data_IF_495081065133
#
_entry.id   IF_495081065133
#
_cell.length_a   1.000
_cell.length_b   1.000
_cell.length_c   1.000
_cell.angle_alpha   90.00
_cell.angle_beta   90.00
_cell.angle_gamma   90.00
#
_symmetry.space_group_name_H-M   'P 1'
#
loop_
_entity.id
_entity.type
_entity.pdbx_description
1 polymer ?
#
# COMPACT_ATOMS: atom_id res chain seq x y z
N UNK A 1 -73.78 38.24 17.97
CA UNK A 1 -74.30 38.14 19.11
C UNK A 1 -74.41 36.62 19.80
N UNK A 2 -74.28 36.82 20.73
CA UNK A 2 -74.19 35.87 21.73
C UNK A 2 -72.33 35.06 22.26
N UNK A 3 -71.66 35.79 23.52
CA UNK A 3 -70.59 35.13 23.96
C UNK A 3 -70.75 33.59 24.27
N UNK A 4 -70.30 33.00 24.36
CA UNK A 4 -70.10 31.31 25.21
C UNK A 4 -68.72 31.37 26.02
N UNK A 5 -68.54 31.56 27.39
CA UNK A 5 -67.81 31.48 28.68
C UNK A 5 -67.11 30.29 28.61
N UNK A 6 -66.20 29.28 28.54
CA UNK A 6 -66.08 28.32 28.77
C UNK A 6 -64.92 28.39 29.87
N UNK A 7 -64.61 27.80 31.22
CA UNK A 7 -64.40 28.06 32.80
C UNK A 7 -63.49 26.14 32.61
N UNK A 8 -62.07 26.79 32.32
CA UNK A 8 -61.39 25.94 32.45
C UNK A 8 -60.95 25.97 33.72
N UNK A 9 -60.89 24.25 34.56
CA UNK A 9 -60.77 23.84 35.58
C UNK A 9 -59.35 23.23 35.86
N UNK A 10 -58.31 23.74 36.25
CA UNK A 10 -57.00 23.51 36.76
C UNK A 10 -56.71 22.21 37.71
N UNK A 11 -56.49 20.81 37.37
CA UNK A 11 -56.08 20.04 38.36
C UNK A 11 -54.94 19.55 38.18
N UNK A 12 -54.20 19.87 39.48
CA UNK A 12 -52.80 19.58 39.96
C UNK A 12 -52.79 18.25 39.93
N UNK A 13 -52.04 17.26 39.19
CA UNK A 13 -51.65 16.13 39.62
C UNK A 13 -50.21 16.48 40.34
N UNK A 14 -49.52 15.94 41.33
CA UNK A 14 -48.10 15.88 41.99
C UNK A 14 -48.00 14.42 41.49
N UNK A 15 -46.76 14.20 40.41
CA UNK A 15 -46.12 13.21 40.27
C UNK A 15 -45.31 13.05 40.85
N UNK A 16 -44.78 11.94 41.88
CA UNK A 16 -43.88 11.92 42.91
C UNK A 16 -42.68 10.81 41.90
N UNK A 17 -41.37 11.55 41.77
CA UNK A 17 -40.52 11.16 41.01
C UNK A 17 -39.79 9.87 41.88
N UNK A 18 -40.10 8.86 41.37
CA UNK A 18 -38.65 7.42 41.23
C UNK A 18 -37.46 7.96 40.67
N UNK A 19 -36.39 8.09 41.23
CA UNK A 19 -35.07 8.31 40.81
C UNK A 19 -34.59 7.11 40.38
N UNK A 20 -34.59 6.78 39.12
CA UNK A 20 -33.84 5.65 38.38
C UNK A 20 -32.81 6.40 38.05
N UNK A 21 -31.39 5.36 38.41
CA UNK A 21 -30.14 5.64 38.17
C UNK A 21 -30.12 5.01 36.93
N UNK A 22 -30.42 5.90 35.32
CA UNK A 22 -30.40 4.93 34.04
C UNK A 22 -28.53 4.97 34.23
N UNK A 23 -28.10 4.19 34.34
CA UNK A 23 -26.92 3.74 33.27
C UNK A 23 -26.89 3.78 32.20
N UNK A 24 -26.83 5.28 31.81
CA UNK A 24 -26.32 5.25 30.04
C UNK A 24 -25.03 4.10 29.63
N UNK A 25 -25.75 2.78 29.44
CA UNK A 25 -25.20 1.78 28.73
C UNK A 25 -25.00 2.86 26.61
N UNK A 26 -24.08 3.68 27.10
CA UNK A 26 -23.80 4.48 25.80
C UNK A 26 -23.44 2.49 24.78
N UNK A 27 -24.03 2.91 23.59
CA UNK A 27 -24.34 1.73 22.30
C UNK A 27 -22.84 2.72 22.01
N UNK A 28 -21.88 1.04 22.42
CA UNK A 28 -20.62 1.89 21.78
C UNK A 28 -20.57 1.48 20.31
N UNK A 29 -20.91 2.10 18.97
CA UNK A 29 -21.32 1.98 17.96
C UNK A 29 -19.81 1.16 17.41
N UNK A 30 -19.92 0.41 16.24
CA UNK A 30 -18.89 -0.39 15.83
C UNK A 30 -17.74 0.46 15.04
N UNK A 31 -16.78 0.46 15.71
CA UNK A 31 -15.83 1.07 14.80
C UNK A 31 -15.40 0.88 13.50
N UNK A 32 -15.79 1.47 12.62
CA UNK A 32 -15.38 0.84 11.31
C UNK A 32 -14.00 1.70 10.94
N UNK A 33 -13.27 0.89 10.05
CA UNK A 33 -11.75 1.04 9.73
C UNK A 33 -11.06 0.91 8.16
N UNK A 34 -11.09 1.45 7.65
CA UNK A 34 -10.83 1.16 5.92
C UNK A 34 -8.65 0.82 5.79
N UNK A 35 -8.70 -0.15 4.80
CA UNK A 35 -7.42 -0.57 4.86
C UNK A 35 -7.21 0.10 3.38
N UNK A 36 -6.79 1.12 2.83
CA UNK A 36 -6.42 1.25 1.60
C UNK A 36 -5.13 0.48 0.99
N UNK A 37 -5.24 -0.10 -0.02
CA UNK A 37 -4.39 -1.17 -0.99
C UNK A 37 -3.96 -0.79 -1.98
N UNK A 38 -4.17 -1.90 -2.85
CA UNK A 38 -3.87 -1.58 -4.02
C UNK A 38 -5.16 -2.12 -5.11
N UNK A 39 -4.53 -2.41 -6.57
CA UNK A 39 -4.74 -2.90 -7.60
C UNK A 39 -4.98 -4.41 -7.52
N UNK A 40 -6.22 -5.19 -7.85
CA UNK A 40 -6.66 -6.64 -7.03
C UNK A 40 -5.70 -7.74 -7.89
N UNK A 41 -5.22 -7.54 -9.03
CA UNK A 41 -3.98 -8.42 -9.54
C UNK A 41 -2.21 -8.19 -8.88
N UNK A 42 -2.12 -7.56 -7.85
CA UNK A 42 -1.24 -6.96 -7.00
C UNK A 42 -1.14 -7.82 -5.77
N UNK A 43 -0.07 -7.33 -4.63
CA UNK A 43 -0.08 -8.16 -3.68
C UNK A 43 -0.82 -7.88 -2.63
N UNK A 44 -1.06 -5.97 -2.67
CA UNK A 44 -1.48 -4.99 -1.22
C UNK A 44 -2.83 -5.18 -1.27
N UNK A 45 -3.59 -5.93 -2.07
CA UNK A 45 -5.31 -6.65 -1.98
C UNK A 45 -5.31 -7.57 -1.24
N UNK A 46 -4.82 -8.27 -1.33
CA UNK A 46 -4.95 -9.74 -0.52
C UNK A 46 -4.57 -9.92 0.85
N UNK A 47 -3.31 -8.99 0.82
CA UNK A 47 -2.53 -8.84 1.70
C UNK A 47 -3.66 -7.88 3.05
N UNK A 48 -3.59 -6.78 2.61
CA UNK A 48 -4.34 -5.70 3.15
C UNK A 48 -6.02 -6.39 3.26
N UNK A 49 -6.39 -7.17 2.68
CA UNK A 49 -8.09 -8.07 3.33
C UNK A 49 -7.67 -8.83 4.40
N UNK A 50 -6.79 -9.99 4.59
CA UNK A 50 -5.94 -10.41 5.64
C UNK A 50 -5.88 -9.85 6.51
N UNK A 51 -5.13 -8.38 6.81
CA UNK A 51 -4.92 -7.52 7.63
C UNK A 51 -6.46 -7.15 8.25
N UNK A 52 -7.24 -6.86 7.44
CA UNK A 52 -8.70 -6.14 7.46
C UNK A 52 -10.02 -7.61 8.20
N UNK A 53 -9.56 -8.66 8.35
CA UNK A 53 -9.84 -10.03 8.86
C UNK A 53 -9.29 -10.29 10.06
N UNK A 54 -8.23 -9.80 10.30
CA UNK A 54 -7.65 -10.10 11.41
C UNK A 54 -8.21 -9.16 12.52
N UNK A 55 -8.11 -7.76 11.92
CA UNK A 55 -8.58 -6.50 13.07
C UNK A 55 -9.66 -7.00 13.40
N UNK A 56 -10.72 -7.31 12.29
CA UNK A 56 -12.64 -7.42 12.54
C UNK A 56 -12.48 -8.30 13.72
N UNK A 57 -12.21 -9.53 13.45
CA UNK A 57 -12.15 -11.02 14.34
C UNK A 57 -11.69 -10.87 15.65
N UNK A 58 -10.60 -9.75 16.05
CA UNK A 58 -9.76 -9.90 16.73
C UNK A 58 -9.84 -8.62 17.90
N UNK A 59 -10.14 -7.04 17.06
CA UNK A 59 -10.57 -6.34 18.10
C UNK A 59 -12.09 -5.93 18.45
N UNK A 60 -12.49 -6.18 19.63
CA UNK A 60 -13.73 -6.36 20.20
C UNK A 60 -14.85 -4.53 19.06
N UNK A 61 -15.96 -4.58 19.08
CA UNK A 61 -16.48 -3.65 18.40
C UNK A 61 -15.77 -2.98 16.92
N UNK A 62 -14.65 -3.43 15.94
CA UNK A 62 -14.34 -3.17 15.46
C UNK A 62 -14.48 -4.15 13.99
N UNK A 63 -14.65 -3.52 13.06
CA UNK A 63 -14.86 -3.59 11.67
C UNK A 63 -13.92 -3.38 10.47
N UNK A 64 -13.03 -4.33 9.49
CA UNK A 64 -12.55 -3.90 8.74
C UNK A 64 -12.24 -4.02 7.89
N UNK A 65 -12.14 -2.85 6.29
CA UNK A 65 -12.60 -3.37 5.09
C UNK A 65 -11.55 -3.15 4.61
N UNK A 66 -10.87 -3.90 3.23
CA UNK A 66 -10.08 -3.96 2.32
C UNK A 66 -10.45 -3.04 1.08
N UNK A 67 -9.95 -2.16 0.69
CA UNK A 67 -10.09 -0.95 -0.33
C UNK A 67 -9.37 -1.05 -1.24
N UNK A 68 -9.73 -1.39 -2.92
CA UNK A 68 -9.45 -0.93 -4.20
C UNK A 68 -9.06 0.45 -4.23
N UNK A 69 -7.45 0.59 -4.53
CA UNK A 69 -7.20 1.97 -5.06
C UNK A 69 -5.96 2.03 -5.74
N UNK A 70 -5.72 3.10 -6.32
CA UNK A 70 -4.46 3.14 -7.38
C UNK A 70 -3.12 2.47 -6.63
N UNK A 71 -2.80 2.72 -5.32
CA UNK A 71 -2.06 2.23 -4.50
C UNK A 71 -1.13 3.55 -3.76
N UNK A 72 0.61 3.65 -3.73
CA UNK A 72 1.03 4.16 -2.78
C UNK A 72 0.54 5.91 -2.52
N UNK A 73 0.73 6.28 -3.63
CA UNK A 73 0.09 7.82 -3.58
C UNK A 73 -0.82 8.39 -3.48
N UNK A 74 -2.40 7.26 -3.87
CA UNK A 74 -3.72 7.70 -3.40
C UNK A 74 -4.08 7.28 -1.84
N UNK A 75 -2.75 6.12 -1.83
CA UNK A 75 -3.28 5.59 0.29
C UNK A 75 -2.89 7.03 0.52
N UNK A 76 -1.19 7.46 0.68
CA UNK A 76 -0.75 8.20 1.42
C UNK A 76 -2.19 9.74 1.24
N UNK A 77 -2.40 10.13 0.47
CA UNK A 77 -3.58 11.17 0.31
C UNK A 77 -4.80 11.11 0.90
N UNK A 78 -4.88 9.82 1.10
CA UNK A 78 -6.47 9.32 1.96
C UNK A 78 -5.92 8.90 3.23
N UNK A 79 -4.48 8.43 3.84
CA UNK A 79 -4.36 8.84 5.22
C UNK A 79 -4.40 10.01 5.47
N UNK A 80 -3.78 11.54 4.86
CA UNK A 80 -3.98 12.08 4.97
C UNK A 80 -4.93 13.04 5.27
N UNK A 81 -6.14 12.63 4.14
CA UNK A 81 -7.37 13.20 4.18
C UNK A 81 -8.63 12.72 4.75
N UNK A 82 -8.21 11.72 5.94
CA UNK A 82 -9.20 10.93 6.58
C UNK A 82 -10.35 9.92 5.75
N UNK A 83 -9.67 9.30 4.52
CA UNK A 83 -10.68 8.77 3.67
C UNK A 83 -10.01 6.94 4.24
N UNK A 84 -8.84 6.87 4.67
CA UNK A 84 -8.20 5.79 4.98
C UNK A 84 -7.77 5.20 6.15
N UNK A 85 -7.71 4.39 7.29
CA UNK A 85 -7.48 4.42 8.43
C UNK A 85 -5.94 3.96 8.62
N UNK A 86 -5.91 2.95 8.05
CA UNK A 86 -4.47 1.84 7.28
C UNK A 86 -4.35 2.10 6.02
N UNK A 87 -2.88 1.93 5.69
CA UNK A 87 -2.53 2.17 4.38
C UNK A 87 -1.17 1.31 4.13
N UNK A 88 -1.19 0.79 2.99
CA UNK A 88 -0.25 0.36 2.26
C UNK A 88 0.59 1.08 1.22
N UNK A 89 2.36 1.45 1.42
CA UNK A 89 2.88 2.34 1.05
C UNK A 89 4.34 1.93 0.46
N UNK A 90 5.11 2.24 -0.69
CA UNK A 90 6.62 2.37 -0.69
C UNK A 90 7.26 3.39 0.13
N UNK A 91 8.56 2.66 0.35
CA UNK A 91 9.30 3.94 1.47
C UNK A 91 9.80 5.15 0.71
N UNK A 92 9.83 5.12 -1.06
CA UNK A 92 10.24 5.80 -1.66
C UNK A 92 9.42 6.71 -1.63
N UNK A 93 7.27 6.92 -1.62
CA UNK A 93 6.83 7.41 -1.98
C UNK A 93 6.16 7.93 -0.65
N UNK A 94 6.67 7.07 0.53
CA UNK A 94 6.24 7.53 1.68
C UNK A 94 7.32 8.73 2.36
N UNK A 95 8.34 8.44 1.76
CA UNK A 95 9.74 9.67 2.06
C UNK A 95 9.28 11.38 1.29
N UNK A 96 8.94 11.21 -0.10
CA UNK A 96 8.15 12.28 -0.92
C UNK A 96 7.13 12.91 -0.14
N UNK A 97 5.83 11.98 0.72
CA UNK A 97 4.79 12.48 1.00
C UNK A 97 5.34 12.99 2.92
N UNK A 98 5.89 12.31 3.24
CA UNK A 98 6.49 13.47 4.58
C UNK A 98 7.28 14.80 4.53
N UNK A 99 8.07 14.33 3.35
CA UNK A 99 9.12 15.65 2.85
C UNK A 99 8.13 16.76 2.29
N UNK A 100 6.90 16.07 1.80
CA UNK A 100 6.28 17.27 0.95
C UNK A 100 7.03 17.78 -0.31
N UNK A 101 7.51 16.60 -1.10
CA UNK A 101 8.12 16.49 -2.34
C UNK A 101 7.14 15.65 -3.45
N UNK A 102 7.28 15.43 -4.72
CA UNK A 102 7.13 14.68 -5.47
C UNK A 102 5.67 15.29 -5.71
N UNK A 103 4.85 13.92 -5.75
CA UNK A 103 3.05 14.37 -5.83
C UNK A 103 2.12 14.75 -4.83
N UNK A 104 3.26 15.30 -3.76
CA UNK A 104 2.87 15.72 -1.94
C UNK A 104 3.33 17.40 -1.85
N UNK A 105 3.64 17.81 -3.13
CA UNK A 105 4.21 19.55 -3.12
C UNK A 105 3.83 20.02 -2.19
N UNK A 106 4.07 20.74 -1.14
CA UNK A 106 3.50 21.87 -0.61
C UNK A 106 2.57 21.51 0.53
N UNK A 107 2.04 19.62 0.69
CA UNK A 107 1.22 19.23 1.00
C UNK A 107 1.88 17.97 1.89
N UNK A 108 2.58 18.23 2.71
CA UNK A 108 3.48 17.05 3.52
C UNK A 108 1.96 16.20 4.28
N UNK A 109 2.01 14.45 4.38
CA UNK A 109 1.58 13.76 4.87
C UNK A 109 1.75 13.25 5.93
N UNK A 110 1.30 13.58 7.49
CA UNK A 110 1.33 13.32 8.37
C UNK A 110 1.28 11.68 9.14
N UNK A 111 1.79 10.80 7.96
CA UNK A 111 1.81 9.47 8.39
C UNK A 111 2.88 9.22 9.09
N UNK A 112 2.25 8.17 10.15
CA UNK A 112 3.82 6.95 10.84
C UNK A 112 3.35 5.37 10.50
N UNK A 113 4.22 5.11 10.77
CA UNK A 113 5.05 3.57 10.38
C UNK A 113 4.27 2.94 11.64
N UNK A 114 3.60 1.47 11.05
CA UNK A 114 3.45 0.30 11.86
C UNK A 114 4.44 -0.43 12.14
N UNK A 115 4.79 -0.93 10.63
CA UNK A 115 5.75 -1.87 10.21
C UNK A 115 6.29 -1.85 8.93
N UNK A 116 7.40 -1.94 8.31
CA UNK A 116 8.16 -2.62 7.35
C UNK A 116 7.69 -4.07 7.13
N UNK A 117 6.55 -4.46 6.31
CA UNK A 117 6.66 -5.34 5.82
C UNK A 117 7.06 -6.82 5.34
N UNK A 118 7.86 -6.09 3.78
CA UNK A 118 8.79 -6.48 3.11
C UNK A 118 9.14 -6.02 1.60
N UNK A 119 10.05 -6.61 1.13
CA UNK A 119 10.44 -5.30 -0.30
C UNK A 119 9.62 -5.97 -1.48
N UNK A 120 9.44 -4.81 -1.83
CA UNK A 120 8.99 -4.95 -3.59
C UNK A 120 10.12 -5.00 -4.55
N UNK A 121 9.92 -5.96 -5.38
CA UNK A 121 10.78 -5.79 -6.33
C UNK A 121 10.22 -5.36 -7.83
N UNK A 122 10.95 -4.28 -8.50
CA UNK A 122 10.68 -3.34 -9.48
C UNK A 122 11.03 -4.28 -10.95
N UNK A 123 9.38 -4.66 -11.54
CA UNK A 123 9.73 -5.29 -12.90
C UNK A 123 9.42 -4.34 -13.74
N UNK A 124 10.31 -4.33 -14.62
CA UNK A 124 10.87 -4.10 -16.47
C UNK A 124 10.15 -5.37 -17.08
N UNK A 125 9.14 -5.51 -17.60
CA UNK A 125 8.75 -6.65 -18.42
C UNK A 125 8.39 -6.35 -20.00
N UNK A 126 8.77 -7.19 -20.55
CA UNK A 126 8.33 -7.12 -22.03
C UNK A 126 8.52 -8.63 -22.74
N UNK A 127 8.31 -8.56 -23.64
CA UNK A 127 8.48 -10.03 -24.68
C UNK A 127 9.50 -10.53 -24.82
N UNK A 128 9.82 -11.43 -25.17
CA UNK A 128 11.31 -11.72 -25.47
C UNK A 128 11.60 -11.80 -27.29
N UNK A 129 10.29 -11.52 -27.66
CA UNK A 129 10.11 -11.26 -29.38
C UNK A 129 10.45 -10.09 -29.87
N UNK A 130 10.41 -8.95 -28.26
CA UNK A 130 10.24 -7.71 -28.62
C UNK A 130 11.52 -6.71 -29.22
N UNK A 131 12.57 -7.34 -29.35
CA UNK A 131 14.22 -6.95 -28.92
C UNK A 131 14.81 -5.80 -28.23
N UNK A 132 13.81 -5.85 -27.25
CA UNK A 132 14.05 -5.21 -26.04
C UNK A 132 14.90 -5.30 -24.82
N UNK A 133 16.10 -5.15 -24.48
CA UNK A 133 17.06 -5.83 -23.71
C UNK A 133 17.37 -4.68 -22.45
N UNK A 134 17.59 -3.65 -22.74
CA UNK A 134 17.61 -2.61 -21.63
C UNK A 134 16.81 -1.26 -21.67
N UNK A 135 16.73 -0.27 -20.02
CA UNK A 135 15.66 0.33 -20.13
C UNK A 135 16.28 1.58 -21.25
N UNK A 136 16.94 1.65 -21.91
CA UNK A 136 17.30 2.81 -23.27
C UNK A 136 16.30 1.88 -24.34
N UNK A 137 16.42 0.90 -24.38
CA UNK A 137 15.66 0.55 -25.41
C UNK A 137 14.03 0.54 -25.42
N UNK A 138 13.17 1.21 -24.62
CA UNK A 138 12.53 1.56 -24.83
C UNK A 138 11.90 2.79 -25.20
N UNK A 139 13.01 3.68 -25.43
CA UNK A 139 13.16 4.67 -26.15
C UNK A 139 12.18 4.80 -27.50
N UNK A 140 11.06 5.72 -27.92
CA UNK A 140 10.27 5.52 -28.41
C UNK A 140 9.10 4.44 -29.05
N UNK A 141 9.24 3.58 -27.42
CA UNK A 141 8.00 2.48 -27.44
C UNK A 141 6.96 2.91 -26.69
N UNK A 142 5.45 2.17 -26.98
CA UNK A 142 4.70 2.47 -25.83
C UNK A 142 4.70 1.56 -24.67
N UNK A 143 5.08 2.24 -23.54
CA UNK A 143 4.73 1.42 -22.05
C UNK A 143 4.09 2.01 -20.85
N UNK A 144 3.71 0.85 -20.43
CA UNK A 144 3.08 1.32 -19.16
C UNK A 144 3.75 1.43 -17.76
N UNK A 145 3.69 2.73 -17.00
CA UNK A 145 3.88 3.13 -16.13
C UNK A 145 3.72 2.66 -14.70
N UNK A 146 2.48 2.27 -14.78
CA UNK A 146 1.85 1.38 -13.74
C UNK A 146 0.78 2.63 -13.38
N UNK A 147 -0.29 1.99 -12.65
CA UNK A 147 -1.46 2.71 -12.43
C UNK A 147 -0.97 4.48 -12.38
N UNK A 148 -1.79 5.75 -12.65
CA UNK A 148 -1.61 7.01 -11.92
C UNK A 148 -1.95 6.67 -10.71
N UNK A 149 -1.04 7.51 -9.58
CA UNK A 149 -1.13 7.89 -8.63
C UNK A 149 -0.59 6.75 -7.31
N UNK A 150 -0.28 5.94 -8.18
CA UNK A 150 0.38 4.29 -7.97
C UNK A 150 2.00 4.38 -7.62
N UNK A 151 2.40 3.94 -6.77
CA UNK A 151 3.90 4.00 -6.32
C UNK A 151 4.84 3.12 -7.58
N UNK A 152 3.96 2.24 -8.31
CA UNK A 152 4.92 1.91 -9.31
C UNK A 152 5.35 2.97 -10.14
N UNK A 153 4.06 3.57 -10.40
CA UNK A 153 4.47 4.95 -11.34
C UNK A 153 5.49 6.01 -11.26
N UNK A 154 5.48 5.83 -9.97
CA UNK A 154 6.86 6.84 -9.56
C UNK A 154 8.20 6.04 -9.09
N UNK A 155 8.17 5.27 -8.82
CA UNK A 155 9.39 4.15 -9.64
C UNK A 155 9.93 3.78 -10.79
N UNK A 156 8.85 3.76 -11.44
CA UNK A 156 9.09 3.92 -13.40
C UNK A 156 9.66 5.21 -13.81
N UNK A 157 8.84 6.55 -13.34
CA UNK A 157 9.45 7.77 -13.64
C UNK A 157 11.05 7.95 -12.98
N UNK A 158 11.21 7.56 -11.77
CA UNK A 158 12.91 7.65 -11.68
C UNK A 158 13.89 6.72 -12.26
N UNK A 159 13.33 5.36 -12.68
CA UNK A 159 13.81 4.69 -13.63
C UNK A 159 14.29 4.74 -14.82
N UNK A 160 13.27 5.48 -15.52
CA UNK A 160 13.15 6.57 -16.59
C UNK A 160 14.46 7.59 -16.70
N UNK A 161 13.98 7.62 -15.84
CA UNK A 161 15.37 9.37 -15.47
C UNK A 161 16.63 9.06 -15.37
N UNK A 162 16.61 8.09 -14.52
CA UNK A 162 17.80 7.48 -14.22
C UNK A 162 18.61 6.73 -15.76
N UNK A 163 18.18 5.91 -16.34
CA UNK A 163 18.18 5.45 -17.68
C UNK A 163 18.37 6.76 -18.68
N UNK A 164 18.22 7.85 -18.18
CA UNK A 164 18.93 9.16 -19.27
C UNK A 164 17.58 8.77 -20.50
N UNK A 165 16.87 8.77 -20.03
CA UNK A 165 15.15 8.82 -20.95
C UNK A 165 14.32 10.36 -20.21
N UNK A 166 13.59 11.35 -20.84
CA UNK A 166 12.68 11.84 -20.72
C UNK A 166 11.25 10.98 -20.43
N UNK A 167 10.25 11.31 -19.64
CA UNK A 167 9.25 10.06 -19.57
C UNK A 167 7.99 10.65 -20.11
N UNK A 168 8.01 11.90 -20.75
CA UNK A 168 7.39 12.70 -21.17
C UNK A 168 7.29 12.77 -22.55
N UNK A 169 8.38 12.93 -23.16
CA UNK A 169 8.83 13.22 -25.02
C UNK A 169 9.39 11.94 -25.14
N UNK A 170 10.15 10.86 -24.67
CA UNK A 170 11.24 9.79 -25.15
C UNK A 170 10.13 8.74 -25.28
N UNK A 171 9.18 8.61 -24.87
CA UNK A 171 8.20 7.30 -24.62
C UNK A 171 6.53 7.77 -25.11
N UNK A 172 6.22 6.82 -25.67
CA UNK A 172 4.35 6.69 -25.92
C UNK A 172 4.09 6.43 -24.43
N UNK A 173 3.67 6.77 -23.20
CA UNK A 173 3.38 6.32 -21.92
C UNK A 173 2.02 5.92 -21.44
N UNK A 174 1.59 4.89 -21.41
CA UNK A 174 0.55 4.16 -20.75
C UNK A 174 0.64 4.68 -19.41
N UNK A 175 -0.59 4.75 -18.77
CA UNK A 175 -0.67 4.72 -17.15
C UNK A 175 -1.92 3.59 -16.97
N UNK A 176 -1.70 2.23 -16.65
CA UNK A 176 -2.37 0.94 -16.37
C UNK A 176 -1.80 0.37 -15.03
N UNK A 177 -3.00 -0.45 -14.45
CA UNK A 177 -2.73 -1.45 -13.52
C UNK A 177 -1.64 -2.41 -13.94
N UNK A 178 -1.42 -3.32 -13.59
CA UNK A 178 -0.25 -4.71 -13.73
C UNK A 178 -1.21 -5.23 -14.23
N UNK A 179 -2.67 -5.69 -13.81
CA UNK A 179 -3.33 -6.75 -14.71
C UNK A 179 -3.97 -6.01 -16.35
N UNK A 180 -4.11 -4.68 -16.63
CA UNK A 180 -4.59 -4.35 -17.78
C UNK A 180 -3.45 -4.25 -18.36
N UNK A 181 -2.00 -3.73 -17.83
CA UNK A 181 -0.41 -3.89 -18.15
C UNK A 181 -0.54 -5.20 -19.10
N UNK A 182 -0.56 -5.87 -17.93
CA UNK A 182 -0.47 -7.91 -18.88
C UNK A 182 -1.52 -8.03 -20.28
N UNK A 183 -2.50 -7.26 -19.64
CA UNK A 183 -3.45 -7.84 -20.86
C UNK A 183 -3.26 -6.72 -22.22
N UNK A 184 -2.69 -5.79 -22.43
CA UNK A 184 -2.01 -4.62 -23.37
C UNK A 184 -1.16 -5.29 -23.87
N UNK A 185 -0.16 -5.59 -22.97
CA UNK A 185 1.26 -6.63 -23.40
C UNK A 185 0.99 -7.99 -24.20
N UNK A 186 0.02 -8.41 -24.11
CA UNK A 186 -0.45 -9.55 -24.60
C UNK A 186 -1.10 -9.82 -25.99
N UNK A 187 -2.03 -8.87 -25.90
CA UNK A 187 -2.62 -8.01 -27.36
C UNK A 187 -1.62 -7.08 -28.39
N UNK A 188 -0.09 -6.87 -27.76
CA UNK A 188 0.49 -6.32 -28.69
C UNK A 188 0.41 -4.60 -28.69
N UNK A 189 -0.27 -4.37 -27.60
CA UNK A 189 -0.89 -2.69 -27.31
C UNK A 189 0.25 -2.11 -26.47
N UNK A 190 1.02 -2.72 -25.78
CA UNK A 190 2.45 -2.30 -25.44
C UNK A 190 3.68 -2.96 -25.45
N UNK A 191 4.70 -2.34 -25.57
CA UNK A 191 5.99 -2.96 -25.77
C UNK A 191 6.52 -3.49 -24.45
N UNK A 192 6.54 -2.29 -23.12
CA UNK A 192 6.47 -2.82 -22.10
C UNK A 192 6.03 -2.36 -21.06
N UNK A 193 5.45 -3.15 -19.51
CA UNK A 193 5.51 -2.29 -18.46
C UNK A 193 6.42 -2.24 -17.26
N UNK A 194 5.96 -1.19 -16.76
CA UNK A 194 7.02 -1.04 -15.08
C UNK A 194 5.83 -1.31 -14.58
N UNK A 195 5.87 -2.11 -13.35
CA UNK A 195 5.70 -2.82 -12.10
C UNK A 195 6.60 -2.50 -10.58
N UNK A 196 5.80 -2.58 -9.74
CA UNK A 196 6.44 -2.60 -8.45
C UNK A 196 5.50 -3.62 -7.41
N UNK A 197 6.05 -4.76 -7.13
CA UNK A 197 4.89 -5.54 -6.08
C UNK A 197 6.09 -6.96 -5.75
N UNK A 198 5.50 -7.57 -4.73
CA UNK A 198 6.06 -8.55 -4.32
C UNK A 198 5.99 -9.80 -5.12
N UNK A 199 6.67 -11.35 -4.77
CA UNK A 199 6.65 -12.45 -5.37
C UNK A 199 6.02 -13.74 -4.80
N UNK A 200 5.39 -14.23 -5.89
CA UNK A 200 5.20 -13.80 -6.96
C UNK A 200 4.02 -12.95 -7.39
N UNK A 201 3.86 -12.23 -8.22
CA UNK A 201 2.85 -10.81 -8.62
C UNK A 201 1.93 -12.04 -9.44
N UNK A 202 0.24 -11.90 -9.29
CA UNK A 202 -0.19 -13.30 -9.82
C UNK A 202 -0.69 -12.81 -11.37
N UNK A 203 -0.69 -10.91 -11.62
CA UNK A 203 -1.42 -11.20 -13.15
C UNK A 203 0.28 -11.28 -13.60
N UNK A 204 1.46 -11.10 -13.34
CA UNK A 204 2.88 -11.33 -14.17
C UNK A 204 2.81 -12.59 -14.00
N UNK A 205 2.05 -13.87 -13.15
CA UNK A 205 2.14 -15.38 -13.60
C UNK A 205 1.65 -15.66 -14.37
N UNK A 206 0.28 -14.82 -14.52
CA UNK A 206 -0.50 -15.23 -15.38
C UNK A 206 -0.13 -15.05 -16.87
N UNK A 207 0.35 -13.96 -17.24
CA UNK A 207 1.68 -13.93 -18.37
C UNK A 207 2.52 -14.43 -18.62
N UNK A 208 3.34 -15.39 -17.88
CA UNK A 208 4.40 -16.76 -17.54
C UNK A 208 3.73 -17.48 -18.07
N UNK A 209 2.13 -17.94 -18.09
CA UNK A 209 1.53 -19.18 -17.80
C UNK A 209 0.74 -19.00 -19.26
N UNK A 210 0.56 -17.65 -19.89
CA UNK A 210 0.32 -17.76 -21.66
C UNK A 210 0.99 -18.20 -22.86
N UNK A 211 0.08 -19.52 -23.34
CA UNK A 211 0.58 -20.02 -24.29
C UNK A 211 1.01 -18.67 -25.57
N UNK A 212 2.09 -19.58 -26.03
CA UNK A 212 2.61 -18.65 -27.35
C UNK A 212 3.31 -17.73 -26.72
N UNK A 213 3.64 -16.96 -25.80
CA UNK A 213 3.99 -15.82 -24.94
C UNK A 213 5.38 -16.25 -24.28
N UNK A 214 6.82 -15.75 -24.35
CA UNK A 214 7.67 -15.77 -23.84
C UNK A 214 8.28 -14.12 -23.34
N UNK A 215 7.59 -14.03 -21.62
CA UNK A 215 8.27 -13.00 -20.96
C UNK A 215 9.29 -12.67 -20.83
N UNK A 216 10.18 -11.63 -20.57
CA UNK A 216 11.57 -10.98 -20.44
C UNK A 216 11.61 -10.05 -19.50
N UNK A 217 12.31 -9.81 -18.71
CA UNK A 217 12.74 -9.07 -17.00
C UNK A 217 13.37 -8.19 -17.33
N UNK A 218 13.46 -7.14 -17.97
CA UNK A 218 14.94 -6.06 -17.89
C UNK A 218 15.70 -5.64 -16.29
N UNK A 219 16.49 -6.01 -16.59
CA UNK A 219 17.72 -5.96 -15.07
C UNK A 219 17.56 -4.86 -14.70
N UNK A 220 17.75 -3.99 -13.93
CA UNK A 220 17.64 -2.44 -13.58
C UNK A 220 18.82 -2.34 -12.36
N UNK A 221 20.00 -3.09 -11.90
CA UNK A 221 20.84 -3.20 -10.83
C UNK A 221 21.75 -1.71 -10.91
N UNK A 222 22.06 -1.42 -12.78
CA UNK A 222 22.62 -0.69 -12.66
C UNK A 222 22.48 0.80 -12.57
N UNK A 223 21.42 1.16 -12.12
CA UNK A 223 20.75 2.23 -12.13
C UNK A 223 19.99 3.10 -10.41
N UNK A 224 20.71 1.67 -9.30
CA UNK A 224 20.13 1.66 -8.39
C UNK A 224 21.43 2.84 -7.54
N UNK A 225 22.54 2.90 -8.29
CA UNK A 225 23.68 3.89 -7.08
C UNK A 225 22.98 5.37 -7.73
N UNK A 226 22.91 5.54 -8.87
CA UNK A 226 21.50 6.98 -9.94
C UNK A 226 20.31 7.19 -8.31
N UNK A 227 19.78 6.44 -8.33
CA UNK A 227 18.56 6.82 -7.74
C UNK A 227 18.63 6.61 -6.01
N UNK A 228 19.77 6.08 -5.32
CA UNK A 228 20.06 6.49 -4.12
C UNK A 228 20.85 7.70 -3.88
N UNK A 229 21.87 8.05 -4.99
CA UNK A 229 22.02 9.71 -5.03
C UNK A 229 21.57 10.83 -4.96
N UNK A 230 20.09 10.48 -5.61
CA UNK A 230 19.40 11.28 -5.68
C UNK A 230 17.89 11.42 -4.78
N UNK A 231 17.38 10.03 -4.38
CA UNK A 231 16.28 10.52 -3.73
C UNK A 231 16.97 9.90 -2.21
N UNK A 232 17.91 9.07 -1.57
CA UNK A 232 18.29 8.66 -0.21
C UNK A 232 18.96 7.69 -0.51
N UNK A 233 20.03 7.16 0.24
CA UNK A 233 20.51 5.93 0.30
C UNK A 233 20.05 4.43 0.64
N UNK A 234 18.82 4.45 1.68
CA UNK A 234 18.09 3.93 2.27
C UNK A 234 16.81 3.20 1.61
N UNK A 235 16.47 4.11 0.72
CA UNK A 235 15.02 3.90 0.31
C UNK A 235 15.46 2.99 -0.77
N UNK A 236 16.55 2.21 -1.78
CA UNK A 236 16.56 1.41 -2.52
C UNK A 236 17.76 0.45 -2.26
N UNK A 237 17.01 -0.64 -2.89
CA UNK A 237 18.16 -2.19 -2.27
C UNK A 237 18.65 -2.93 -3.65
N UNK A 238 19.58 -3.84 -4.04
CA UNK A 238 19.69 -4.72 -5.09
C UNK A 238 18.77 -6.01 -4.41
N UNK A 239 17.75 -6.45 -4.89
CA UNK A 239 17.25 -7.61 -4.94
C UNK A 239 17.11 -8.50 -6.20
N UNK A 240 17.02 -9.91 -6.11
CA UNK A 240 17.00 -10.33 -7.45
C UNK A 240 15.62 -11.54 -7.44
N UNK A 241 14.88 -11.25 -8.68
CA UNK A 241 14.18 -12.33 -9.29
C UNK A 241 14.19 -13.73 -9.54
N UNK A 242 14.41 -14.67 -8.63
CA UNK A 242 14.54 -15.99 -9.40
C UNK A 242 13.93 -16.15 -10.82
N UNK A 243 14.80 -17.16 -11.36
CA UNK A 243 14.17 -17.53 -12.36
C UNK A 243 12.90 -18.26 -12.55
N UNK A 244 13.07 -18.99 -11.37
CA UNK A 244 11.88 -20.31 -10.33
C UNK A 244 10.65 -19.11 -10.46
N UNK A 245 10.41 -17.70 -10.59
CA UNK A 245 9.41 -17.06 -10.00
C UNK A 245 8.47 -16.89 -11.10
N UNK A 246 8.63 -16.96 -12.30
CA UNK A 246 7.61 -16.71 -13.01
C UNK A 246 8.09 -17.85 -14.34
N UNK A 247 7.27 -18.71 -14.41
CA UNK A 247 7.31 -18.87 -16.09
C UNK A 247 7.90 -18.28 -17.24
N UNK A 248 8.90 -18.97 -18.29
CA UNK A 248 9.86 -17.91 -19.19
C UNK A 248 10.75 -16.86 -18.78
N UNK A 249 11.03 -16.74 -17.99
CA UNK A 249 12.45 -16.47 -17.17
C UNK A 249 13.68 -18.02 -17.29
N UNK A 250 14.30 -17.31 -17.85
CA UNK A 250 15.40 -17.91 -18.15
C UNK A 250 17.01 -17.65 -17.22
N UNK A 251 16.84 -16.68 -16.82
CA UNK A 251 17.58 -16.21 -15.92
C UNK A 251 17.46 -15.28 -14.29
N UNK A 252 17.98 -15.47 -13.38
CA UNK A 252 17.81 -14.76 -12.05
C UNK A 252 18.26 -13.61 -12.95
N UNK A 253 17.06 -12.49 -12.39
CA UNK A 253 17.01 -10.81 -12.86
C UNK A 253 17.67 -9.75 -11.57
N UNK A 254 18.68 -9.12 -11.52
CA UNK A 254 18.76 -7.97 -10.29
C UNK A 254 18.02 -7.36 -10.90
N UNK A 255 17.29 -6.58 -9.71
CA UNK A 255 16.39 -5.50 -9.50
C UNK A 255 16.22 -4.58 -8.93
N UNK A 256 15.80 -3.29 -8.97
CA UNK A 256 15.52 -2.89 -7.88
C UNK A 256 14.64 -2.67 -6.95
N UNK A 257 15.17 -2.86 -5.80
CA UNK A 257 13.85 -3.36 -4.52
C UNK A 257 13.94 -1.62 -3.82
N UNK A 258 12.38 -2.03 -3.05
CA UNK A 258 11.91 -0.95 -2.34
C UNK A 258 10.54 -1.20 -1.42
N UNK A 259 11.19 -1.11 0.08
CA UNK A 259 10.42 -1.64 1.05
C UNK A 259 8.88 -1.34 1.00
N UNK A 260 8.03 -1.82 1.88
CA UNK A 260 6.78 -1.86 2.02
C UNK A 260 6.44 -1.21 3.15
N UNK A 261 5.92 -0.48 3.44
CA UNK A 261 5.71 0.08 4.56
C UNK A 261 4.06 0.68 5.20
N UNK A 262 3.62 -0.21 6.09
CA UNK A 262 1.87 0.12 6.30
C UNK A 262 2.27 1.05 7.36
N UNK A 263 1.49 1.75 7.02
CA UNK A 263 1.41 3.42 7.84
C UNK A 263 -0.59 3.66 8.11
N UNK A 264 -0.41 4.78 8.94
CA UNK A 264 -1.68 5.26 9.51
C UNK A 264 -0.99 6.59 9.58
N UNK A 265 -2.36 7.72 9.55
CA UNK A 265 -2.08 9.07 10.46
C UNK A 265 -1.69 9.32 11.38
N UNK A 266 -0.99 10.21 12.06
CA UNK A 266 -0.27 10.63 12.97
C UNK A 266 -1.19 10.38 14.20
N UNK A 267 -2.93 11.42 14.28
CA UNK A 267 -3.46 11.52 14.94
C UNK A 267 -4.34 10.32 15.43
N UNK A 268 -4.07 8.68 15.26
CA UNK A 268 -4.29 7.49 15.25
C UNK A 268 -4.64 7.24 16.87
N UNK A 269 -4.87 6.70 17.95
CA UNK A 269 -4.98 6.43 18.76
C UNK A 269 -3.84 5.43 19.32
N UNK A 270 -2.73 6.00 20.36
CA UNK A 270 -2.11 4.60 20.87
C UNK A 270 -1.91 3.78 20.35
N UNK A 271 -3.44 3.29 21.96
CA UNK A 271 -3.93 2.09 22.09
C UNK A 271 -4.11 1.41 20.76
N UNK A 272 -5.08 1.78 19.87
CA UNK A 272 -5.49 1.26 18.16
C UNK A 272 -4.39 1.13 17.57
N UNK A 273 -3.07 1.77 17.35
CA UNK A 273 -2.24 1.60 16.52
C UNK A 273 -1.37 0.20 17.17
N UNK A 274 -1.04 0.59 18.44
CA UNK A 274 -0.17 -0.53 18.97
C UNK A 274 -1.09 -2.22 18.86
N UNK A 275 -2.79 -2.10 19.12
CA UNK A 275 -3.48 -3.41 18.71
C UNK A 275 -3.33 -3.78 17.34
N UNK A 276 -3.16 -2.98 16.43
CA UNK A 276 -3.01 -3.34 15.34
C UNK A 276 -1.38 -3.66 14.69
N UNK A 277 -0.55 -3.11 15.33
CA UNK A 277 0.81 -3.94 15.42
C UNK A 277 0.61 -5.09 16.32
N UNK A 278 0.32 -5.33 17.14
CA UNK A 278 0.52 -6.80 17.90
C UNK A 278 -0.03 -7.60 16.52
N UNK A 279 -1.35 -7.35 16.50
CA UNK A 279 -1.85 -8.24 15.99
C UNK A 279 -1.72 -8.95 14.45
N UNK A 280 -0.70 -7.99 13.35
CA UNK A 280 0.18 -8.29 12.54
C UNK A 280 1.03 -9.56 12.79
N UNK A 281 1.87 -9.29 14.18
CA UNK A 281 2.82 -10.39 14.62
C UNK A 281 1.74 -11.35 15.33
N UNK A 282 1.01 -11.73 16.37
CA UNK A 282 0.23 -12.77 17.06
C UNK A 282 -0.46 -13.50 15.75
N UNK A 283 -1.37 -12.67 14.47
CA UNK A 283 -2.08 -13.43 13.93
C UNK A 283 -0.86 -13.66 12.46
N UNK A 284 0.00 -13.47 12.64
CA UNK A 284 1.28 -13.83 11.27
C UNK A 284 0.71 -15.22 10.47
N UNK A 285 0.55 -16.16 10.87
CA UNK A 285 0.09 -17.33 10.39
C UNK A 285 -1.11 -17.31 9.32
N UNK A 286 -1.94 -16.17 10.14
CA UNK A 286 -3.23 -15.94 8.98
C UNK A 286 -3.25 -15.10 7.79
N UNK A 287 -1.85 -14.43 8.03
CA UNK A 287 -1.55 -13.55 7.22
C UNK A 287 -0.62 -14.25 6.11
N UNK A 288 0.25 -15.30 6.13
CA UNK A 288 0.96 -16.14 5.54
C UNK A 288 0.41 -16.96 4.66
N UNK A 289 -0.99 -17.18 4.97
CA UNK A 289 -2.26 -18.19 4.35
C UNK A 289 -2.91 -17.61 2.90
N UNK A 290 -2.38 -16.37 2.87
CA UNK A 290 -3.11 -15.50 2.54
C UNK A 290 -1.88 -15.49 1.55
N UNK A 291 -0.65 -14.72 1.53
CA UNK A 291 0.31 -14.25 0.90
C UNK A 291 1.71 -14.18 1.41
N UNK A 292 2.46 -15.12 0.77
CA UNK A 292 3.95 -15.71 0.96
C UNK A 292 4.31 -14.74 1.52
N UNK A 293 4.64 -13.15 0.73
CA UNK A 293 5.33 -12.11 1.46
C UNK A 293 5.43 -11.67 2.64
N UNK A 294 3.97 -12.18 3.35
CA UNK A 294 3.52 -12.10 5.00
C UNK A 294 5.10 -12.76 5.96
N UNK A 295 5.68 -13.67 5.14
CA UNK A 295 6.54 -14.63 5.71
C UNK A 295 7.92 -13.83 6.07
N UNK A 296 7.99 -12.66 5.09
CA UNK A 296 9.41 -11.36 5.25
C UNK A 296 8.45 -10.67 6.72
N UNK A 297 7.81 -10.42 7.05
CA UNK A 297 7.24 -9.81 8.21
C UNK A 297 8.24 -10.31 9.45
N UNK A 298 9.19 -9.94 10.12
CA UNK A 298 9.62 -10.17 11.41
C UNK A 298 9.77 -9.09 11.99
N UNK A 299 9.96 -9.11 13.86
CA UNK A 299 10.30 -8.52 14.33
C UNK A 299 11.44 -7.70 14.06
N UNK A 300 12.62 -8.23 13.74
CA UNK A 300 13.82 -7.57 13.38
C UNK A 300 13.80 -6.64 11.93
N UNK A 301 13.11 -7.06 11.13
CA UNK A 301 12.74 -6.26 9.78
C UNK A 301 11.76 -5.49 10.47
N UNK A 302 10.43 -5.55 10.70
CA UNK A 302 9.40 -4.34 11.10
C UNK A 302 9.66 -3.10 11.47
N UNK A 303 10.86 -2.95 12.51
CA UNK A 303 11.35 -1.58 12.37
C UNK A 303 12.07 -0.98 11.94
N UNK A 304 13.31 -1.51 10.52
CA UNK A 304 14.01 -0.67 9.78
C UNK A 304 13.81 -0.55 8.37
N UNK A 305 14.30 0.71 7.96
CA UNK A 305 14.32 1.07 6.53
C UNK A 305 12.85 1.88 5.96
N UNK A 306 11.80 2.30 7.13
CA UNK A 306 10.98 3.31 6.76
C UNK A 306 11.65 4.95 6.69
N UNK A 307 10.99 5.81 6.16
CA UNK A 307 11.97 7.10 5.89
C UNK A 307 10.68 8.21 6.94
N UNK A 308 9.32 7.39 7.23
CA UNK A 308 8.50 7.87 7.88
C UNK A 308 9.09 7.81 9.38
N UNK A 309 8.54 8.80 10.65
CA UNK A 309 8.76 7.96 11.89
C UNK A 309 7.50 7.04 12.35
N UNK A 310 7.91 5.81 13.27
CA UNK A 310 7.18 5.21 13.73
C UNK A 310 5.94 5.56 14.57
N UNK A 311 5.09 4.78 14.62
CA UNK A 311 3.20 5.30 15.74
C UNK A 311 3.90 4.89 16.96
N UNK A 312 3.87 5.80 17.69
CA UNK A 312 4.22 5.72 19.56
C UNK A 312 3.52 4.41 19.93
N UNK A 313 2.03 3.75 19.36
CA UNK A 313 1.51 2.95 19.73
C UNK A 313 2.49 1.57 19.02
N UNK A 314 3.06 1.98 17.93
CA UNK A 314 4.20 0.68 16.96
C UNK A 314 5.34 0.43 17.70
N UNK A 315 5.62 1.35 18.21
CA UNK A 315 7.40 1.56 19.47
C UNK A 315 6.55 1.13 20.67
N UNK A 316 5.47 1.49 21.52
CA UNK A 316 5.24 0.92 22.32
C UNK A 316 5.57 -0.75 22.24
N UNK A 317 4.90 -1.40 21.90
CA UNK A 317 4.47 -2.78 21.31
C UNK A 317 6.18 -3.25 20.96
N UNK A 318 7.02 -2.40 20.13
CA UNK A 318 8.32 -3.25 19.50
C UNK A 318 9.40 -3.21 21.34
N UNK A 319 8.88 -2.32 21.83
CA UNK A 319 9.39 -2.27 22.77
C UNK A 319 9.64 -3.24 24.27
N UNK A 320 7.75 -3.63 23.80
CA UNK A 320 7.35 -5.13 24.85
C UNK A 320 8.24 -6.17 24.39
N UNK A 321 8.09 -6.22 23.32
CA UNK A 321 9.08 -7.30 22.51
C UNK A 321 10.35 -7.29 22.35
N UNK A 322 11.35 -5.98 22.75
CA UNK A 322 12.75 -6.06 22.49
C UNK A 322 13.05 -5.64 21.59
N UNK A 323 12.36 -5.53 20.64
CA UNK A 323 12.76 -5.07 19.20
C UNK A 323 12.88 -3.76 18.97
N UNK A 324 12.29 -3.10 19.52
CA UNK A 324 12.64 -1.42 19.18
C UNK A 324 14.41 -1.38 19.35
N UNK A 325 15.10 -0.47 17.87
CA UNK A 325 16.58 -0.20 18.36
C UNK A 325 16.19 0.59 18.98
N UNK A 326 17.59 0.47 20.15
CA UNK A 326 17.90 1.63 20.78
C UNK A 326 18.94 3.07 19.98
#
# INVERSE_FOLDING_TARGET
MTTNIFVLLLATMAVAGCGGTGTSGGASGTRRLSVATGGTGGVYYPYGGAIAKVVSENLPGTEATAEVTAASVDNLKFVRDGKADIAFTLADTLADATNGSGAFTGQPVPARALAVLYDNYTHVVTLASSGITTLADLKGKTVSTGAPGSGSEVIAFRLIEAAGLNRDTDLRRQALGVSQSVDALKDGKLHAFFWSGGLPTAAVLDLGHTAGITMRMLPSEAYIASLKRTYGDQLYSLLTVPKATYPGLTEDVPVVGVANVLVVNASMPESLAFDITRLLFDKKSDLEAIHPEARKLTLATATRGSPAPFHPGAIRYYREQRAWPE
#
